data_IF_032276307550
#
_entry.id   IF_032276307550
#
_cell.length_a   1.000
_cell.length_b   1.000
_cell.length_c   1.000
_cell.angle_alpha   90.00
_cell.angle_beta   90.00
_cell.angle_gamma   90.00
#
_symmetry.space_group_name_H-M   'P 1'
#
loop_
_entity.id
_entity.type
_entity.pdbx_description
1 polymer ?
#
# COMPACT_ATOMS: atom_id res chain seq x y z
N UNK A 1 21.03 17.70 -10.42
CA UNK A 1 21.86 17.06 -11.52
C UNK A 1 20.74 16.50 -12.23
N UNK A 2 20.21 16.71 -13.10
CA UNK A 2 18.47 16.30 -14.07
C UNK A 2 19.90 14.73 -14.87
N UNK A 3 20.13 14.12 -14.08
CA UNK A 3 20.49 12.44 -14.54
C UNK A 3 18.95 12.27 -15.46
N UNK A 4 19.80 12.05 -16.95
CA UNK A 4 19.32 11.76 -17.67
C UNK A 4 18.57 10.03 -17.88
N UNK A 5 17.10 9.98 -16.48
CA UNK A 5 16.87 9.02 -16.64
C UNK A 5 15.81 8.91 -17.77
N UNK A 6 15.40 7.31 -18.12
CA UNK A 6 14.97 6.64 -18.75
C UNK A 6 13.32 6.20 -18.41
N UNK A 7 12.22 6.45 -18.12
CA UNK A 7 11.17 6.02 -17.17
C UNK A 7 10.34 4.91 -17.97
N UNK A 8 10.52 3.83 -18.01
CA UNK A 8 9.74 2.52 -18.76
C UNK A 8 8.55 2.23 -17.65
N UNK A 9 7.66 1.72 -18.46
CA UNK A 9 6.36 0.89 -17.68
C UNK A 9 6.74 -0.43 -16.83
N UNK A 10 6.53 -0.51 -15.53
CA UNK A 10 7.02 -1.55 -14.47
C UNK A 10 5.98 -2.89 -15.25
N UNK A 11 5.77 -4.20 -14.36
CA UNK A 11 4.05 -5.17 -14.94
C UNK A 11 3.64 -5.08 -14.22
N UNK A 12 3.41 -3.81 -13.34
CA UNK A 12 2.15 -3.84 -12.80
C UNK A 12 1.94 -2.63 -13.17
N UNK A 13 0.62 -2.39 -13.08
CA UNK A 13 -0.21 -1.33 -13.64
C UNK A 13 0.00 0.24 -12.89
N UNK A 14 0.42 1.40 -13.12
CA UNK A 14 0.84 2.72 -12.12
C UNK A 14 2.10 2.51 -11.64
N UNK A 15 2.66 1.71 -11.70
CA UNK A 15 4.41 1.29 -11.64
C UNK A 15 5.14 1.67 -13.10
N UNK A 16 6.13 2.42 -12.32
CA UNK A 16 6.78 2.31 -13.52
C UNK A 16 8.74 2.25 -12.74
N UNK A 17 9.84 1.92 -13.73
CA UNK A 17 11.42 2.00 -13.33
C UNK A 17 11.74 3.02 -14.29
N UNK A 18 12.72 4.33 -13.51
CA UNK A 18 13.58 4.94 -13.66
C UNK A 18 14.45 4.37 -14.30
N UNK A 19 15.04 4.24 -15.57
CA UNK A 19 16.36 3.41 -15.59
C UNK A 19 17.35 4.65 -15.64
N UNK A 20 18.48 4.80 -14.85
CA UNK A 20 19.96 5.68 -14.70
C UNK A 20 20.78 4.80 -14.59
N UNK A 21 21.63 5.39 -13.85
CA UNK A 21 23.04 4.94 -13.43
C UNK A 21 22.85 3.33 -12.05
N UNK A 22 21.62 3.61 -11.79
CA UNK A 22 21.34 2.82 -11.08
C UNK A 22 19.74 3.05 -10.83
N UNK A 23 18.99 1.34 -11.08
CA UNK A 23 17.35 1.30 -11.40
C UNK A 23 16.88 1.97 -10.34
N UNK A 24 16.05 2.72 -10.71
CA UNK A 24 14.48 3.44 -8.95
C UNK A 24 13.33 2.65 -9.49
N UNK A 25 12.51 2.32 -8.70
CA UNK A 25 11.48 1.87 -8.91
C UNK A 25 10.37 3.02 -8.73
N UNK A 26 9.30 3.21 -8.94
CA UNK A 26 9.06 4.80 -9.08
C UNK A 26 7.56 4.61 -9.55
N UNK A 27 6.72 5.59 -9.10
CA UNK A 27 5.53 6.05 -9.37
C UNK A 27 4.72 7.72 -10.02
N UNK A 28 3.73 7.80 -10.86
CA UNK A 28 4.21 8.80 -11.08
C UNK A 28 3.30 9.50 -9.83
N UNK A 29 3.61 10.86 -9.56
CA UNK A 29 3.22 11.55 -8.07
C UNK A 29 2.30 12.27 -8.50
N UNK A 30 0.99 12.05 -7.47
CA UNK A 30 -0.40 12.63 -7.24
C UNK A 30 -0.60 14.04 -7.18
N UNK A 31 0.69 14.47 -6.64
CA UNK A 31 0.52 15.75 -6.25
C UNK A 31 2.18 16.06 -6.66
N UNK A 32 1.75 17.18 -7.42
CA UNK A 32 3.16 17.18 -8.11
C UNK A 32 3.35 19.32 -7.49
N UNK A 33 4.90 18.99 -7.66
CA UNK A 33 4.98 20.20 -6.74
C UNK A 33 5.08 20.51 -5.22
N UNK A 34 4.01 20.10 -5.01
CA UNK A 34 4.27 20.36 -3.06
C UNK A 34 5.18 19.63 -2.34
N UNK A 35 5.13 20.55 -1.05
CA UNK A 35 6.37 19.53 0.16
C UNK A 35 5.65 18.48 0.48
N UNK A 36 5.77 17.53 -0.32
CA UNK A 36 5.14 16.17 -0.17
C UNK A 36 5.74 14.98 -0.16
N UNK A 37 7.25 15.01 0.13
CA UNK A 37 7.67 13.63 0.35
C UNK A 37 7.74 13.24 1.65
N UNK A 38 7.26 12.54 1.98
CA UNK A 38 7.01 11.33 3.01
C UNK A 38 8.44 11.07 3.11
N UNK A 39 9.24 10.94 3.84
CA UNK A 39 10.28 10.17 4.08
C UNK A 39 11.63 10.69 2.93
N UNK A 40 12.09 11.88 2.52
CA UNK A 40 13.39 11.73 1.95
C UNK A 40 13.34 11.12 0.40
N UNK A 41 11.95 11.51 -0.51
CA UNK A 41 12.16 10.34 -1.13
C UNK A 41 12.67 11.29 -2.19
N UNK A 42 13.31 10.46 -3.43
CA UNK A 42 13.87 10.96 -4.73
C UNK A 42 12.75 11.34 -5.61
N UNK A 43 12.96 12.29 -6.09
CA UNK A 43 11.53 12.87 -7.40
C UNK A 43 12.64 13.32 -8.37
N UNK A 44 11.79 12.75 -9.59
CA UNK A 44 12.52 12.67 -11.17
C UNK A 44 11.13 13.27 -11.53
N UNK A 45 11.71 14.60 -12.01
CA UNK A 45 11.05 15.46 -13.32
C UNK A 45 11.44 15.19 -15.01
N UNK A 46 10.33 14.48 -15.15
CA UNK A 46 10.39 14.97 -16.89
C UNK A 46 9.47 15.55 -17.71
N UNK A 47 10.16 16.17 -18.63
CA UNK A 47 9.47 17.55 -19.23
C UNK A 47 9.05 16.28 -20.64
N UNK A 48 7.91 16.34 -21.27
CA UNK A 48 7.51 15.93 -22.03
C UNK A 48 7.36 16.58 -23.15
N UNK A 49 7.11 16.36 -24.69
CA UNK A 49 7.49 17.22 -25.35
C UNK A 49 6.19 18.41 -25.74
N UNK A 50 5.25 17.71 -25.41
CA UNK A 50 4.41 18.64 -25.23
C UNK A 50 4.18 20.01 -23.87
N UNK A 51 5.27 19.85 -23.59
CA UNK A 51 5.50 21.05 -22.37
C UNK A 51 4.91 21.05 -21.16
N UNK A 52 4.43 19.98 -21.11
CA UNK A 52 4.20 19.73 -20.30
C UNK A 52 4.92 18.60 -19.20
N UNK A 53 4.87 18.84 -17.69
CA UNK A 53 6.07 18.12 -16.66
C UNK A 53 5.10 16.83 -15.94
N UNK A 54 5.72 15.77 -16.08
CA UNK A 54 5.42 14.47 -15.33
C UNK A 54 5.83 14.59 -14.16
N UNK A 55 6.16 14.26 -12.76
CA UNK A 55 6.48 14.42 -11.80
C UNK A 55 6.30 12.65 -11.28
N UNK A 56 7.72 11.75 -10.80
CA UNK A 56 7.23 10.67 -10.30
C UNK A 56 8.18 10.36 -9.21
N UNK A 57 7.89 10.27 -7.90
CA UNK A 57 8.49 9.52 -6.98
C UNK A 57 9.04 8.48 -6.97
N UNK A 58 10.27 7.99 -6.03
CA UNK A 58 11.15 7.11 -6.05
C UNK A 58 10.86 6.59 -4.71
N UNK A 59 10.59 4.66 -4.63
CA UNK A 59 10.25 4.00 -3.83
C UNK A 59 11.56 3.52 -3.18
N UNK A 60 11.96 3.37 -1.95
CA UNK A 60 12.44 2.83 -1.08
C UNK A 60 11.82 1.28 -0.70
N UNK A 61 12.75 0.49 -1.05
CA UNK A 61 12.20 -1.08 -0.49
C UNK A 61 12.85 -1.32 0.83
N UNK A 62 13.69 -0.87 1.28
CA UNK A 62 14.08 -1.13 2.55
C UNK A 62 12.98 -0.29 3.94
N UNK A 63 11.90 0.21 3.25
CA UNK A 63 10.80 0.95 3.95
C UNK A 63 9.94 1.14 3.81
N UNK A 64 9.72 0.60 2.52
CA UNK A 64 8.35 0.16 2.50
C UNK A 64 8.31 -2.08 1.20
N UNK A 65 7.46 -2.40 2.81
CA UNK A 65 6.99 -3.51 2.22
C UNK A 65 6.63 -4.16 0.67
N UNK A 66 5.36 -3.64 0.52
CA UNK A 66 4.95 -3.95 -0.66
C UNK A 66 5.95 -2.81 -2.07
N UNK A 67 6.42 -1.84 -1.51
CA UNK A 67 8.07 -1.85 -2.83
C UNK A 67 8.71 -3.16 -2.33
N UNK A 68 9.27 -3.52 -1.65
CA UNK A 68 10.17 -4.38 -1.72
C UNK A 68 9.78 -5.92 -1.99
N UNK A 69 7.87 -6.19 -2.32
CA UNK A 69 7.44 -7.52 -2.88
C UNK A 69 7.31 -7.54 -4.05
N UNK A 70 7.39 -6.01 -4.88
CA UNK A 70 7.15 -5.91 -6.28
C UNK A 70 8.28 -5.92 -6.68
N UNK A 71 9.70 -5.91 -6.43
CA UNK A 71 10.96 -6.19 -6.65
C UNK A 71 11.20 -7.09 -6.45
N UNK A 72 11.04 -8.43 -5.45
CA UNK A 72 11.42 -9.65 -5.35
C UNK A 72 10.61 -10.25 -6.37
N UNK A 73 9.48 -9.60 -7.18
CA UNK A 73 8.79 -10.44 -8.47
C UNK A 73 7.36 -11.07 -7.93
N UNK A 74 6.72 -10.35 -7.09
CA UNK A 74 5.24 -10.93 -6.71
C UNK A 74 4.48 -10.47 -7.50
N UNK A 75 3.74 -11.80 -8.20
CA UNK A 75 2.74 -11.51 -9.67
C UNK A 75 1.74 -10.96 -10.18
N UNK A 76 1.14 -10.58 -8.72
CA UNK A 76 -0.28 -9.58 -8.93
C UNK A 76 -0.42 -8.93 -7.02
N UNK A 77 -0.56 -7.62 -7.13
CA UNK A 77 -0.78 -6.78 -6.17
C UNK A 77 -1.91 -6.63 -6.11
N UNK A 78 -2.62 -6.28 -7.21
CA UNK A 78 -3.85 -6.18 -7.40
C UNK A 78 -4.66 -4.89 -7.05
N UNK A 79 -3.55 -3.94 -6.32
CA UNK A 79 -3.58 -2.42 -6.23
C UNK A 79 -3.30 -1.71 -8.21
N UNK A 80 -4.44 -0.88 -8.35
CA UNK A 80 -4.06 -0.46 -9.90
C UNK A 80 -4.71 0.66 -9.76
N UNK A 81 -4.66 1.21 -11.11
CA UNK A 81 -5.07 2.50 -11.08
C UNK A 81 -6.56 2.44 -11.45
N UNK A 82 -7.70 3.27 -10.53
CA UNK A 82 -9.17 3.29 -10.15
C UNK A 82 -9.32 2.15 -8.88
N UNK A 83 -8.63 1.82 -8.76
CA UNK A 83 -9.22 0.46 -7.38
C UNK A 83 -8.94 1.23 -6.38
N UNK A 84 -9.78 0.02 -5.18
CA UNK A 84 -10.34 0.58 -4.33
C UNK A 84 -10.08 -0.28 -3.24
N UNK A 85 -8.94 0.41 -2.63
CA UNK A 85 -7.85 -0.26 -1.20
C UNK A 85 -8.67 0.12 0.20
N UNK A 86 -8.67 -1.48 0.76
CA UNK A 86 -9.31 -1.16 2.13
C UNK A 86 -7.30 -1.56 2.95
N UNK A 87 -6.42 -0.66 3.83
CA UNK A 87 -5.20 -0.95 4.46
C UNK A 87 -6.01 -1.03 6.13
N UNK A 88 -5.31 -2.63 6.31
CA UNK A 88 -5.43 -2.51 7.47
C UNK A 88 -4.11 -2.64 8.41
N UNK A 89 -4.06 -2.05 9.57
CA UNK A 89 -2.70 -1.77 10.36
C UNK A 89 -1.74 -1.24 9.39
N UNK A 90 -1.57 -0.20 8.59
CA UNK A 90 -0.73 0.50 8.30
C UNK A 90 -0.42 2.09 8.99
N UNK A 91 0.85 2.25 9.57
CA UNK A 91 1.25 3.03 10.10
C UNK A 91 2.48 3.97 9.47
N UNK A 92 2.74 3.52 8.16
CA UNK A 92 3.75 4.16 7.22
C UNK A 92 3.22 5.20 5.98
N UNK A 93 2.67 6.20 6.19
CA UNK A 93 2.86 7.21 5.30
C UNK A 93 2.87 7.20 3.91
N UNK A 94 4.78 6.51 3.87
CA UNK A 94 5.35 6.13 3.08
C UNK A 94 4.24 4.91 1.94
N UNK A 95 3.96 4.30 2.53
CA UNK A 95 3.01 2.46 2.17
C UNK A 95 1.67 2.89 2.00
N UNK A 96 1.21 4.45 2.57
CA UNK A 96 -0.36 4.53 2.16
C UNK A 96 0.07 5.54 0.58
N UNK A 97 0.86 6.05 0.70
CA UNK A 97 1.08 7.47 -0.28
C UNK A 97 1.82 6.93 -1.27
N UNK A 98 2.46 5.36 -2.04
CA UNK A 98 2.45 4.81 -2.77
C UNK A 98 1.04 4.32 -3.10
N UNK A 99 0.48 3.55 -2.73
CA UNK A 99 -0.70 3.25 -3.05
C UNK A 99 -1.69 4.25 -3.55
N UNK A 100 -1.60 5.44 -3.01
CA UNK A 100 -2.48 6.46 -3.52
C UNK A 100 -1.84 7.31 -4.98
N UNK A 101 -0.96 7.14 -4.84
CA UNK A 101 -0.45 7.23 -6.14
C UNK A 101 -0.69 6.49 -7.41
N UNK A 102 -0.44 5.17 -7.23
CA UNK A 102 -0.49 3.84 -7.82
C UNK A 102 -2.39 4.24 -8.85
N UNK A 103 -3.18 4.27 -7.38
CA UNK A 103 -4.74 4.39 -7.94
C UNK A 103 -5.24 5.45 -8.19
N UNK A 104 -3.76 6.38 -8.45
CA UNK A 104 -5.01 7.89 -8.94
C UNK A 104 -6.06 8.32 -8.53
N UNK A 105 -6.30 9.30 -9.35
CA UNK A 105 -8.05 10.37 -8.67
C UNK A 105 -8.78 9.54 -8.68
N UNK A 106 -9.16 8.43 -9.60
CA UNK A 106 -10.18 7.59 -9.75
C UNK A 106 -10.39 6.34 -8.89
N UNK A 107 -9.38 5.90 -7.88
CA UNK A 107 -9.72 5.35 -7.04
C UNK A 107 -9.28 5.67 -4.91
N UNK A 108 -9.41 4.96 -4.06
CA UNK A 108 -9.75 5.44 -2.81
C UNK A 108 -8.75 4.36 -2.20
N UNK A 109 -7.81 4.84 -1.26
CA UNK A 109 -7.51 4.16 0.08
C UNK A 109 -8.13 4.51 1.05
N UNK A 110 -8.83 3.79 1.92
CA UNK A 110 -9.50 3.30 3.29
C UNK A 110 -7.86 2.88 4.18
N UNK A 111 -7.82 3.91 5.08
CA UNK A 111 -6.89 3.37 5.72
C UNK A 111 -7.31 2.94 7.30
N UNK A 112 -7.41 1.67 8.23
CA UNK A 112 -8.21 1.68 9.44
C UNK A 112 -7.13 1.37 9.83
N UNK A 113 -6.33 2.33 11.04
CA UNK A 113 -5.14 2.35 11.86
C UNK A 113 -5.68 2.51 13.60
N UNK A 114 -5.35 1.74 14.45
CA UNK A 114 -5.98 2.18 15.46
C UNK A 114 -5.18 2.68 17.00
N UNK A 115 -3.44 3.06 16.41
CA UNK A 115 -2.82 4.04 16.99
C UNK A 115 -2.94 5.06 16.47
N UNK A 116 -2.73 5.91 18.00
CA UNK A 116 -2.68 7.33 17.92
C UNK A 116 -1.35 8.15 17.92
N UNK A 117 -0.60 7.08 17.63
CA UNK A 117 1.34 7.57 17.79
C UNK A 117 1.81 8.16 16.73
N UNK A 118 1.10 7.56 15.95
CA UNK A 118 1.54 8.15 14.14
C UNK A 118 0.43 8.92 13.15
N UNK A 119 -0.72 8.87 14.05
CA UNK A 119 -1.76 9.41 13.13
C UNK A 119 -1.57 10.81 12.68
N UNK A 120 -0.71 11.34 13.60
CA UNK A 120 -0.98 13.27 12.41
C UNK A 120 -0.29 12.90 11.44
N UNK A 121 0.90 12.34 11.44
CA UNK A 121 1.53 11.97 10.06
C UNK A 121 0.83 12.00 8.90
N UNK A 122 -0.16 10.45 9.42
CA UNK A 122 -0.79 10.09 8.75
C UNK A 122 -1.85 10.93 7.92
N UNK A 123 -2.44 11.44 8.93
CA UNK A 123 -3.52 12.51 8.60
C UNK A 123 -3.00 14.24 8.20
N UNK A 124 -2.14 14.37 8.03
CA UNK A 124 -1.12 15.61 7.34
C UNK A 124 -1.13 15.27 6.12
N UNK A 125 -0.58 13.73 5.64
CA UNK A 125 -0.60 12.64 4.43
C UNK A 125 -1.46 13.40 3.44
N UNK A 126 -2.79 12.37 4.81
CA UNK A 126 -4.21 12.49 3.97
C UNK A 126 -4.80 13.46 3.67
N UNK A 127 -4.85 14.64 4.21
CA UNK A 127 -4.77 16.60 4.02
C UNK A 127 -4.75 16.88 2.54
N UNK A 128 -3.50 16.09 1.75
CA UNK A 128 -2.80 17.10 0.37
C UNK A 128 -3.52 15.73 -0.41
N UNK A 129 -3.82 14.14 0.11
CA UNK A 129 -4.03 13.05 -1.04
C UNK A 129 -5.69 12.80 -0.99
N UNK A 130 -6.75 13.95 -1.67
CA UNK A 130 -8.18 13.58 -1.77
C UNK A 130 -8.79 12.09 -2.04
N UNK A 131 -7.67 11.27 -2.61
CA UNK A 131 -8.31 10.20 -2.60
C UNK A 131 -8.12 9.12 -1.26
N UNK A 132 -7.20 9.32 0.01
CA UNK A 132 -6.91 9.03 1.11
C UNK A 132 -8.13 9.01 2.46
N UNK A 133 -8.76 8.30 2.53
CA UNK A 133 -9.56 8.11 3.74
C UNK A 133 -8.89 7.60 5.05
N UNK A 134 -8.62 7.99 6.31
CA UNK A 134 -8.10 7.37 7.65
C UNK A 134 -9.79 7.59 8.20
N UNK A 135 -9.12 6.37 9.15
CA UNK A 135 -10.15 5.65 9.62
C UNK A 135 -9.73 5.01 11.20
N UNK A 136 -9.79 5.94 11.69
CA UNK A 136 -9.48 5.87 13.18
C UNK A 136 -9.95 4.54 14.66
N UNK A 137 -9.68 3.46 14.12
CA UNK A 137 -10.62 2.69 14.84
C UNK A 137 -9.73 0.98 15.01
N UNK A 138 -10.42 0.65 15.27
CA UNK A 138 -9.93 -1.06 15.69
C UNK A 138 -10.29 -2.28 14.64
N UNK A 139 -9.44 -3.05 13.37
CA UNK A 139 -9.88 -3.64 12.81
C UNK A 139 -9.99 -4.85 13.08
N UNK A 140 -10.20 -5.26 14.14
CA UNK A 140 -11.30 -6.34 14.71
C UNK A 140 -12.48 -6.14 14.63
N UNK A 141 -13.08 -5.19 14.59
CA UNK A 141 -14.42 -4.74 14.95
C UNK A 141 -15.08 -3.83 13.66
N UNK A 142 -14.57 -4.89 12.29
CA UNK A 142 -15.40 -4.03 11.23
C UNK A 142 -16.75 -2.75 11.40
N UNK A 143 -17.58 -3.50 12.03
CA UNK A 143 -19.54 -3.19 12.22
C UNK A 143 -18.76 -1.55 12.82
N UNK A 144 -17.95 -1.36 13.08
CA UNK A 144 -17.64 0.11 14.17
C UNK A 144 -17.19 1.72 12.64
N UNK A 145 -16.61 1.05 11.72
CA UNK A 145 -16.77 1.75 10.64
C UNK A 145 -17.31 1.34 9.35
N UNK A 146 -18.31 1.51 9.43
CA UNK A 146 -19.63 1.41 8.62
C UNK A 146 -19.42 2.84 7.77
N UNK A 147 -18.54 3.43 7.99
CA UNK A 147 -18.45 5.07 7.04
C UNK A 147 -17.99 4.66 5.89
N UNK A 148 -16.93 3.11 6.00
CA UNK A 148 -16.09 3.03 4.33
C UNK A 148 -17.43 2.69 3.56
N UNK A 149 -17.31 3.81 2.87
CA UNK A 149 -18.07 3.56 1.29
C UNK A 149 -18.21 2.65 0.69
N UNK A 150 -19.25 1.54 -0.07
CA UNK A 150 -19.00 0.64 -0.81
C UNK A 150 -18.24 -0.51 -0.50
N UNK A 151 -17.65 -1.34 -1.39
CA UNK A 151 -17.04 -2.70 -1.24
C UNK A 151 -15.87 -2.29 -2.24
N UNK A 152 -14.31 -3.06 -1.66
CA UNK A 152 -13.12 -2.86 -1.73
C UNK A 152 -12.71 -3.81 -3.34
N UNK A 153 -11.87 -3.79 -3.83
CA UNK A 153 -11.23 -4.60 -4.84
C UNK A 153 -9.96 -5.40 -4.21
N UNK A 154 -9.44 -4.63 -3.09
CA UNK A 154 -8.13 -5.38 -2.75
C UNK A 154 -7.79 -4.98 -1.19
N UNK A 155 -7.43 -5.67 -0.15
CA UNK A 155 -7.17 -5.37 1.43
C UNK A 155 -5.76 -6.02 1.48
N UNK A 156 -5.56 -4.64 1.66
CA UNK A 156 -3.67 -5.43 1.85
C UNK A 156 -3.36 -4.84 3.56
N UNK A 157 -2.88 -5.89 4.24
CA UNK A 157 -2.72 -5.75 5.51
C UNK A 157 -1.39 -6.13 6.28
N UNK A 158 -0.70 -5.11 7.16
CA UNK A 158 0.26 -5.30 7.44
C UNK A 158 0.29 -5.15 9.13
N UNK A 159 -0.57 -5.94 9.72
CA UNK A 159 -1.07 -5.93 10.71
C UNK A 159 -0.62 -6.75 11.96
N UNK A 160 0.48 -6.30 12.70
CA UNK A 160 1.53 -7.26 13.37
C UNK A 160 0.32 -7.99 15.10
N UNK A 161 -0.35 -9.10 14.34
CA UNK A 161 -1.07 -9.42 15.27
C UNK A 161 -1.31 -11.24 15.45
N UNK A 162 -0.80 -11.85 16.11
CA UNK A 162 -1.87 -13.33 16.20
C UNK A 162 -2.56 -13.72 15.87
N UNK A 163 -3.50 -12.98 15.89
CA UNK A 163 -5.10 -13.41 14.56
C UNK A 163 -4.92 -12.19 13.67
N UNK A 164 -4.34 -11.96 12.80
CA UNK A 164 -4.11 -11.40 11.58
C UNK A 164 -5.20 -11.88 10.48
N UNK A 165 -5.15 -13.64 10.41
CA UNK A 165 -5.90 -14.04 9.70
C UNK A 165 -7.15 -13.97 9.99
N UNK A 166 -7.85 -14.04 10.58
CA UNK A 166 -9.18 -13.74 11.43
C UNK A 166 -9.62 -11.80 11.31
N UNK A 167 -8.74 -11.23 11.14
CA UNK A 167 -9.04 -10.03 11.04
C UNK A 167 -9.41 -9.70 9.89
N UNK A 168 -8.25 -10.46 8.82
CA UNK A 168 -8.57 -10.31 7.39
C UNK A 168 -10.02 -10.65 7.17
N UNK A 169 -9.89 -12.00 7.37
CA UNK A 169 -11.34 -12.89 7.16
C UNK A 169 -12.67 -11.97 7.71
N UNK A 170 -12.51 -11.03 8.70
CA UNK A 170 -13.69 -10.43 9.22
C UNK A 170 -13.95 -9.48 8.50
N UNK A 171 -13.20 -8.60 7.80
CA UNK A 171 -12.59 -7.00 7.12
C UNK A 171 -13.17 -7.82 5.70
N UNK A 172 -12.95 -8.78 5.27
CA UNK A 172 -13.45 -9.49 3.99
C UNK A 172 -14.47 -9.74 3.87
N UNK A 173 -15.21 -10.31 4.69
CA UNK A 173 -16.86 -10.99 4.84
C UNK A 173 -17.29 -9.51 4.77
N UNK A 174 -17.23 -8.49 5.08
CA UNK A 174 -17.63 -6.89 4.92
C UNK A 174 -17.38 -6.23 4.11
N UNK A 175 -16.40 -6.34 3.23
CA UNK A 175 -15.98 -5.11 2.72
C UNK A 175 -15.24 -5.56 1.17
N UNK A 176 -14.85 -6.66 0.97
CA UNK A 176 -14.44 -7.22 0.15
C UNK A 176 -15.33 -7.80 -0.89
N UNK A 177 -15.01 -6.72 -2.30
CA UNK A 177 -15.80 -7.81 -3.45
C UNK A 177 -15.59 -9.66 -3.66
N UNK A 178 -16.99 -10.16 -4.31
CA UNK A 178 -16.92 -11.42 -4.31
C UNK A 178 -15.79 -11.50 -5.47
N UNK A 179 -14.85 -11.98 -5.24
CA UNK A 179 -13.60 -11.84 -6.35
C UNK A 179 -13.01 -11.24 -6.58
N UNK A 180 -12.57 -10.42 -5.22
CA UNK A 180 -11.82 -9.51 -4.72
C UNK A 180 -10.21 -10.37 -4.07
N UNK A 181 -9.59 -9.38 -4.11
CA UNK A 181 -8.56 -10.19 -3.39
C UNK A 181 -7.84 -9.77 -2.34
N UNK A 182 -6.82 -10.15 -1.55
CA UNK A 182 -5.73 -9.78 -0.64
C UNK A 182 -3.92 -9.99 -0.78
N UNK A 183 -3.45 -8.78 -0.13
CA UNK A 183 -2.10 -8.90 0.37
C UNK A 183 -1.49 -8.56 1.78
N UNK A 184 -1.27 -9.91 2.30
CA UNK A 184 -0.96 -9.46 3.34
C UNK A 184 0.59 -9.79 3.63
N UNK A 185 1.68 -8.85 4.77
CA UNK A 185 2.60 -8.79 5.00
C UNK A 185 2.79 -9.79 6.52
N UNK A 186 3.04 -10.83 6.81
CA UNK A 186 3.65 -11.64 7.52
C UNK A 186 4.90 -11.45 8.44
N UNK A 187 5.01 -10.95 9.49
CA UNK A 187 6.30 -10.52 10.45
C UNK A 187 6.16 -12.28 11.05
N UNK A 188 7.19 -13.26 10.64
CA UNK A 188 7.50 -14.57 11.72
C UNK A 188 7.56 -13.75 12.92
N UNK A 189 8.16 -13.03 13.46
CA UNK A 189 8.88 -12.70 15.00
C UNK A 189 7.96 -12.00 15.37
N UNK A 190 6.73 -11.27 14.82
CA UNK A 190 5.90 -10.99 16.08
C UNK A 190 4.53 -11.84 15.90
N UNK A 191 4.25 -12.96 15.17
CA UNK A 191 3.64 -14.20 15.33
C UNK A 191 4.11 -15.17 16.33
N UNK A 192 5.06 -15.34 16.27
CA UNK A 192 5.65 -16.70 17.00
C UNK A 192 7.38 -16.56 16.67
N UNK A 193 8.03 -15.80 18.18
CA UNK A 193 9.37 -15.65 18.42
C UNK A 193 10.08 -16.95 18.52
N UNK A 194 9.87 -17.99 18.78
CA UNK A 194 10.04 -18.97 19.47
C UNK A 194 10.23 -20.30 18.20
N UNK A 195 9.73 -20.26 17.56
CA UNK A 195 9.37 -21.02 16.23
C UNK A 195 10.40 -20.74 15.02
N UNK A 196 10.25 -21.88 13.69
CA UNK A 196 11.06 -20.96 12.83
C UNK A 196 10.04 -20.30 11.67
N UNK A 197 10.79 -19.41 11.23
CA UNK A 197 9.65 -18.75 10.26
C UNK A 197 8.56 -19.73 9.06
N UNK A 198 9.62 -20.54 8.50
CA UNK A 198 8.53 -21.37 7.78
C UNK A 198 7.39 -21.91 8.84
N UNK A 199 7.50 -22.34 9.70
CA UNK A 199 6.53 -23.13 10.39
C UNK A 199 5.30 -21.88 10.66
N UNK A 200 5.94 -20.86 10.80
CA UNK A 200 4.96 -19.47 11.09
C UNK A 200 3.94 -19.35 9.99
N UNK A 201 5.15 -19.44 8.29
CA UNK A 201 4.41 -18.56 7.27
C UNK A 201 3.31 -20.32 6.80
N UNK A 202 3.55 -21.48 7.31
CA UNK A 202 2.64 -22.64 7.15
C UNK A 202 0.85 -22.78 7.29
N UNK A 203 1.66 -22.01 9.43
CA UNK A 203 0.33 -21.90 9.96
C UNK A 203 -0.47 -20.42 9.54
N UNK A 204 -0.15 -19.32 9.37
CA UNK A 204 -0.97 -18.79 8.96
C UNK A 204 -1.51 -18.87 7.71
N UNK A 205 -1.03 -19.62 6.55
CA UNK A 205 -1.96 -20.18 5.38
C UNK A 205 -2.63 -20.85 5.41
N UNK A 206 -2.72 -22.29 6.53
CA UNK A 206 -3.32 -22.74 7.46
C UNK A 206 -4.80 -22.15 7.71
N UNK A 207 -4.43 -21.20 8.46
CA UNK A 207 -5.57 -20.05 9.15
C UNK A 207 -6.56 -19.22 8.05
N UNK A 208 -5.55 -18.46 6.99
CA UNK A 208 -6.37 -17.64 5.92
C UNK A 208 -7.23 -19.22 4.89
N UNK A 209 -6.86 -20.46 4.63
CA UNK A 209 -7.65 -20.98 3.62
C UNK A 209 -8.89 -21.62 4.80
N UNK A 210 -8.42 -21.79 6.27
CA UNK A 210 -10.33 -22.07 7.25
C UNK A 210 -11.16 -20.80 6.92
N UNK A 211 -10.42 -19.49 7.03
CA UNK A 211 -11.24 -18.80 6.96
C UNK A 211 -11.94 -18.50 5.46
N UNK A 212 -11.75 -19.04 4.72
CA UNK A 212 -13.01 -19.51 3.50
C UNK A 212 -12.26 -18.81 2.17
N UNK A 213 -10.80 -18.74 2.19
CA UNK A 213 -9.88 -18.01 1.56
C UNK A 213 -9.41 -19.04 0.18
#
# INVERSE_FOLDING_TARGET
MTDDYVVEPWKHEGIFVAKGEEDALITKNLIPGGDNTVDDEERITIQKEDGSKDEYRGWNPFHCKLAAAILCGLGNIWIKPGARVLCLGVDSGTTISLMSDIIGHTGVVYVVESSHKNIGDLVDMAKKRPNVIIIVEDARHPTKYRILDGMVDVIYSDVAHPDQARIIGLNASYYLKTGGHFVISIKANSIDSIVPAETVYAREFKKLVAEAF
#
